data_IF_092692537756
#
_entry.id   IF_092692537756
#
_cell.length_a   1.000
_cell.length_b   1.000
_cell.length_c   1.000
_cell.angle_alpha   90.00
_cell.angle_beta   90.00
_cell.angle_gamma   90.00
#
_symmetry.space_group_name_H-M   'P 1'
#
loop_
_entity.id
_entity.type
_entity.pdbx_description
1 polymer ?
#
# COMPACT_ATOMS: atom_id res chain seq x y z
N UNK A 1 6.94 -0.41 23.11
CA UNK A 1 7.37 0.96 23.07
C UNK A 1 6.61 1.55 22.28
N UNK A 2 5.80 2.65 21.83
CA UNK A 2 5.45 2.92 21.02
C UNK A 2 6.17 4.68 20.45
N UNK A 3 6.47 5.30 18.93
CA UNK A 3 7.44 6.11 18.48
C UNK A 3 6.60 7.27 18.18
N UNK A 4 6.17 8.38 17.66
CA UNK A 4 5.47 9.22 17.32
C UNK A 4 6.37 9.80 15.55
N UNK A 5 5.96 9.35 14.27
CA UNK A 5 6.27 9.62 13.42
C UNK A 5 5.52 10.43 12.54
N UNK A 6 4.64 11.18 13.31
CA UNK A 6 4.12 12.14 12.37
C UNK A 6 2.79 12.32 11.70
N UNK A 7 2.22 12.86 10.71
CA UNK A 7 0.98 12.64 10.33
C UNK A 7 1.40 11.51 8.65
N UNK A 8 0.19 11.09 8.69
CA UNK A 8 -0.05 10.58 7.12
C UNK A 8 0.04 11.41 6.14
N UNK A 9 1.08 10.88 5.11
CA UNK A 9 0.29 12.55 3.95
C UNK A 9 -0.60 11.91 2.99
N UNK A 10 -1.16 10.96 3.06
CA UNK A 10 -2.11 10.34 2.47
C UNK A 10 -3.48 10.04 3.19
N UNK A 11 -3.24 9.29 4.06
CA UNK A 11 -4.45 9.60 5.03
C UNK A 11 -4.77 10.34 5.70
N UNK A 12 -4.03 11.33 6.49
CA UNK A 12 -4.03 12.04 7.37
C UNK A 12 -4.00 11.65 8.95
N UNK A 13 -3.75 10.43 9.10
CA UNK A 13 -4.00 9.85 10.74
C UNK A 13 -2.32 9.83 10.80
N UNK A 14 -2.24 10.17 12.65
CA UNK A 14 -0.69 9.91 12.84
C UNK A 14 -0.58 8.30 12.60
N UNK A 15 1.00 8.38 11.73
CA UNK A 15 1.58 7.48 12.55
C UNK A 15 2.33 6.82 13.64
N UNK A 16 1.72 5.59 13.97
CA UNK A 16 2.76 5.14 15.31
C UNK A 16 3.25 4.18 15.50
N UNK A 17 4.66 3.67 15.08
CA UNK A 17 4.70 2.37 15.05
C UNK A 17 5.18 2.07 16.22
N UNK A 18 4.81 0.89 16.87
CA UNK A 18 5.12 -0.38 17.54
C UNK A 18 5.60 -1.13 18.16
N UNK A 19 6.58 -1.90 18.61
CA UNK A 19 7.68 -2.82 18.69
C UNK A 19 7.35 -3.09 20.13
N UNK A 20 6.88 -4.60 20.03
CA UNK A 20 6.85 -5.52 21.11
C UNK A 20 8.47 -6.45 21.29
N UNK A 21 8.91 -6.31 22.38
CA UNK A 21 10.38 -7.45 22.70
C UNK A 21 9.67 -8.47 23.62
N UNK A 22 10.40 -9.85 22.84
CA UNK A 22 10.00 -10.80 23.71
C UNK A 22 10.47 -10.89 25.12
N UNK A 23 9.72 -11.33 26.11
CA UNK A 23 9.72 -11.53 27.55
C UNK A 23 10.97 -12.29 27.72
N UNK A 24 12.09 -11.96 28.25
CA UNK A 24 13.25 -12.63 28.67
C UNK A 24 14.04 -12.79 29.67
N UNK A 25 15.46 -12.41 30.05
CA UNK A 25 15.69 -12.05 30.88
C UNK A 25 17.01 -10.60 30.88
N UNK A 26 16.98 -10.27 28.96
CA UNK A 26 17.57 -9.39 28.23
C UNK A 26 16.76 -8.31 27.89
N UNK A 27 15.22 -8.66 28.47
CA UNK A 27 14.18 -7.96 27.79
C UNK A 27 14.12 -6.45 27.72
N UNK A 28 14.76 -6.10 28.59
CA UNK A 28 15.16 -4.34 29.12
C UNK A 28 16.32 -3.72 27.57
N UNK A 29 17.41 -5.07 27.66
CA UNK A 29 18.11 -4.27 26.59
C UNK A 29 17.46 -4.68 24.85
N UNK A 30 16.61 -5.48 24.65
CA UNK A 30 16.27 -5.90 23.45
C UNK A 30 15.42 -4.44 23.23
N UNK A 31 14.45 -4.55 24.12
CA UNK A 31 13.96 -2.88 23.89
C UNK A 31 14.40 -2.14 23.68
N UNK A 32 15.43 -1.77 24.29
CA UNK A 32 16.21 -0.79 24.15
C UNK A 32 17.10 -0.54 22.53
N UNK A 33 17.49 -1.97 22.21
CA UNK A 33 18.09 -2.02 20.52
C UNK A 33 16.76 -2.25 19.63
N UNK A 34 15.55 -2.43 20.16
CA UNK A 34 14.38 -2.33 19.03
C UNK A 34 14.03 -0.74 19.18
N UNK A 35 14.16 0.28 20.14
CA UNK A 35 13.91 1.38 20.19
C UNK A 35 14.40 2.33 19.51
N UNK A 36 16.24 1.87 19.72
CA UNK A 36 17.20 2.39 19.08
C UNK A 36 16.95 2.12 16.94
N UNK A 37 16.80 1.02 17.15
CA UNK A 37 16.27 0.59 15.75
C UNK A 37 15.18 1.39 15.05
N UNK A 38 13.92 1.31 16.13
CA UNK A 38 12.76 1.70 15.07
C UNK A 38 13.08 4.18 15.08
N UNK A 39 13.63 4.41 16.27
CA UNK A 39 14.03 5.79 16.41
C UNK A 39 14.94 6.16 15.01
N UNK A 40 15.84 5.10 14.24
CA UNK A 40 16.74 5.55 13.05
C UNK A 40 15.55 5.05 11.76
N UNK A 41 15.18 4.44 11.85
CA UNK A 41 13.74 4.20 10.77
C UNK A 41 13.12 5.74 10.74
N UNK A 42 12.71 6.17 11.70
CA UNK A 42 12.20 7.48 11.26
C UNK A 42 12.98 8.38 11.31
N UNK A 43 14.02 9.05 11.54
CA UNK A 43 14.87 9.76 11.36
C UNK A 43 15.30 9.65 9.89
N UNK A 44 15.38 8.54 9.43
CA UNK A 44 15.68 8.51 7.77
C UNK A 44 14.89 8.70 6.95
N UNK A 45 13.63 9.60 7.60
CA UNK A 45 12.49 9.62 6.94
C UNK A 45 12.14 8.47 5.86
N UNK A 46 12.14 7.15 6.84
CA UNK A 46 11.94 6.13 5.73
C UNK A 46 10.55 5.42 6.32
N UNK A 47 9.52 6.86 6.57
CA UNK A 47 8.52 6.46 7.03
C UNK A 47 7.70 7.28 6.49
N UNK A 48 6.33 7.77 5.68
CA UNK A 48 5.71 6.30 6.13
C UNK A 48 5.74 5.23 4.96
N UNK A 49 5.90 4.43 5.21
CA UNK A 49 5.35 3.34 4.17
C UNK A 49 3.91 3.07 5.00
N UNK A 50 3.15 3.79 3.78
CA UNK A 50 1.41 4.16 3.99
C UNK A 50 1.22 2.64 4.11
N UNK A 51 0.13 2.30 4.64
CA UNK A 51 -0.60 1.22 4.93
C UNK A 51 -1.93 1.53 3.76
N UNK A 52 -1.51 2.43 2.76
CA UNK A 52 -2.58 2.58 1.87
C UNK A 52 -2.70 1.40 0.55
N UNK A 53 -3.92 1.17 0.67
CA UNK A 53 -4.05 -0.09 -0.54
C UNK A 53 -3.84 0.54 -1.91
N UNK A 54 -3.40 -0.45 -2.90
CA UNK A 54 -3.02 0.17 -4.08
C UNK A 54 -4.75 0.95 -4.84
N UNK A 55 -5.64 0.66 -4.58
CA UNK A 55 -7.19 0.67 -4.63
C UNK A 55 -7.15 2.28 -4.76
N UNK A 56 -7.24 2.10 -2.69
CA UNK A 56 -7.40 4.23 -2.80
C UNK A 56 -6.33 4.99 -3.56
N UNK A 57 -4.76 4.70 -3.83
CA UNK A 57 -4.11 5.55 -4.13
C UNK A 57 -4.48 5.64 -5.73
N UNK A 58 -4.93 4.65 -6.52
CA UNK A 58 -5.52 4.65 -8.06
C UNK A 58 -6.80 5.34 -8.27
N UNK A 59 -7.65 5.73 -7.27
CA UNK A 59 -8.92 6.25 -7.26
C UNK A 59 -8.59 7.26 -6.79
N UNK A 60 -7.77 7.95 -6.26
CA UNK A 60 -7.47 9.18 -5.77
C UNK A 60 -6.95 10.03 -6.75
N UNK A 61 -5.88 9.13 -7.33
CA UNK A 61 -5.39 9.76 -8.42
C UNK A 61 -6.37 10.07 -9.87
N UNK A 62 -7.43 9.55 -9.73
CA UNK A 62 -8.08 9.36 -10.48
C UNK A 62 -9.31 10.57 -10.13
N UNK A 63 -9.83 11.06 -8.95
CA UNK A 63 -10.06 12.19 -8.62
C UNK A 63 -9.96 13.56 -9.32
N UNK A 64 -8.75 13.00 -8.57
CA UNK A 64 -7.35 14.54 -8.88
C UNK A 64 -7.01 14.78 -9.99
N UNK A 65 -6.96 13.68 -10.94
CA UNK A 65 -6.45 14.47 -12.51
C UNK A 65 -7.27 15.18 -13.12
N UNK A 66 -7.01 15.98 -14.02
CA UNK A 66 -8.06 16.85 -14.94
C UNK A 66 -7.97 15.58 -15.81
N UNK A 67 -9.38 15.26 -16.21
CA UNK A 67 -9.31 13.88 -17.54
C UNK A 67 -11.16 14.28 -17.84
N UNK A 68 -11.25 14.33 -19.25
CA UNK A 68 -12.80 14.25 -19.42
C UNK A 68 -14.01 13.37 -18.75
N UNK A 69 -14.80 13.75 -18.54
CA UNK A 69 -15.64 12.89 -17.77
C UNK A 69 -16.05 10.91 -18.35
N UNK A 70 -16.07 11.80 -19.86
CA UNK A 70 -15.83 9.87 -20.73
C UNK A 70 -14.60 9.06 -20.39
N UNK A 71 -13.73 10.01 -19.85
CA UNK A 71 -12.34 9.28 -19.80
C UNK A 71 -12.52 8.81 -18.21
N UNK A 72 -12.93 9.31 -17.26
CA UNK A 72 -13.32 9.24 -16.22
C UNK A 72 -13.62 7.93 -15.89
N UNK A 73 -14.87 7.93 -16.71
CA UNK A 73 -15.67 6.61 -16.41
C UNK A 73 -15.30 5.37 -17.10
N UNK A 74 -14.43 5.28 -18.27
CA UNK A 74 -13.58 4.40 -19.08
C UNK A 74 -12.85 4.22 -17.86
N UNK A 75 -12.02 4.81 -17.61
CA UNK A 75 -10.65 4.14 -17.04
C UNK A 75 -11.26 3.49 -15.51
N UNK A 76 -12.26 4.34 -15.03
CA UNK A 76 -12.58 3.58 -13.98
C UNK A 76 -13.41 2.16 -13.62
N UNK A 77 -14.04 2.31 -14.63
CA UNK A 77 -14.44 0.29 -15.23
C UNK A 77 -13.29 -0.22 -15.11
N UNK A 78 -12.19 0.16 -16.05
CA UNK A 78 -10.87 -0.38 -16.27
C UNK A 78 -10.57 -1.01 -14.79
N UNK A 79 -10.19 0.12 -13.93
CA UNK A 79 -9.57 0.15 -12.90
C UNK A 79 -10.06 -0.87 -11.84
N UNK A 80 -11.55 -1.03 -12.03
CA UNK A 80 -12.84 -1.68 -10.85
C UNK A 80 -12.73 -3.33 -11.24
N UNK A 81 -12.46 -3.32 -12.56
CA UNK A 81 -12.25 -4.63 -13.16
C UNK A 81 -10.89 -5.49 -13.47
N UNK A 82 -9.93 -4.76 -13.60
CA UNK A 82 -8.68 -5.17 -13.91
C UNK A 82 -7.29 -5.12 -12.01
N UNK A 83 -7.76 -3.87 -11.56
CA UNK A 83 -7.12 -3.32 -10.53
C UNK A 83 -7.11 -3.99 -9.24
N UNK A 84 -8.32 -3.53 -8.86
CA UNK A 84 -9.02 -3.82 -7.60
C UNK A 84 -9.08 -5.17 -7.29
N UNK A 85 -9.63 -6.02 -8.58
CA UNK A 85 -9.84 -7.14 -7.73
C UNK A 85 -8.49 -8.31 -7.38
N UNK A 86 -7.23 -7.89 -8.00
CA UNK A 86 -5.84 -8.50 -8.09
C UNK A 86 -4.87 -7.92 -7.15
N UNK A 87 -4.92 -6.50 -6.94
CA UNK A 87 -4.02 -6.13 -6.65
C UNK A 87 -4.54 -4.59 -5.56
N UNK A 88 -6.00 -4.53 -5.33
CA UNK A 88 -6.17 -3.15 -4.94
C UNK A 88 -5.87 -3.33 -3.48
N UNK A 89 -6.05 -4.72 -2.57
CA UNK A 89 -5.97 -4.64 -1.00
C UNK A 89 -4.62 -4.68 -0.61
N UNK A 90 -3.62 -4.66 -1.90
CA UNK A 90 -2.26 -5.02 -1.72
C UNK A 90 -1.93 -3.79 -0.84
N UNK A 91 -0.61 -3.52 -0.26
CA UNK A 91 0.01 -2.48 0.62
C UNK A 91 1.15 -1.66 -0.77
N UNK A 92 0.62 -0.10 -1.13
CA UNK A 92 1.63 0.14 -1.71
C UNK A 92 2.95 0.21 -1.65
N UNK A 93 3.32 -0.09 -0.59
CA UNK A 93 5.37 0.19 -0.03
C UNK A 93 6.18 -1.16 0.05
N UNK A 94 5.51 -1.73 0.10
CA UNK A 94 6.54 -3.54 -0.03
C UNK A 94 6.88 -3.98 -1.57
N UNK A 95 5.42 -3.95 -1.89
CA UNK A 95 5.13 -5.42 -3.04
C UNK A 95 4.43 -4.79 -4.47
N UNK A 96 4.29 -2.97 -4.50
CA UNK A 96 3.84 -2.57 -5.52
C UNK A 96 4.50 -2.48 -6.86
N UNK A 97 5.82 -2.52 -6.81
CA UNK A 97 6.50 -2.79 -8.21
C UNK A 97 6.14 -4.37 -8.53
N UNK A 98 6.87 -5.09 -7.73
CA UNK A 98 6.25 -6.69 -8.04
C UNK A 98 5.31 -7.38 -8.22
N UNK A 99 4.20 -6.67 -7.77
CA UNK A 99 2.64 -6.72 -8.16
C UNK A 99 2.22 -6.24 -8.94
N UNK A 100 2.69 -5.47 -9.55
CA UNK A 100 2.00 -4.56 -10.85
C UNK A 100 3.28 -5.24 -12.39
N UNK A 101 3.71 -5.43 -11.84
CA UNK A 101 5.03 -6.34 -12.86
C UNK A 101 4.03 -7.62 -13.25
N UNK A 102 3.37 -8.49 -12.06
CA UNK A 102 2.48 -9.28 -12.21
C UNK A 102 1.37 -9.25 -12.50
N UNK A 103 0.45 -8.27 -12.54
CA UNK A 103 -0.49 -7.86 -12.45
C UNK A 103 -0.63 -7.72 -14.84
N UNK A 104 0.71 -6.47 -14.95
CA UNK A 104 1.07 -6.88 -16.06
C UNK A 104 1.36 -7.64 -16.81
N UNK A 105 1.84 -8.89 -16.47
CA UNK A 105 2.03 -10.41 -17.24
C UNK A 105 0.51 -10.86 -17.43
N UNK A 106 -0.20 -10.56 -15.74
CA UNK A 106 -1.54 -11.55 -16.28
C UNK A 106 -2.11 -10.89 -17.11
N UNK A 107 -2.62 -9.42 -17.22
CA UNK A 107 -3.33 -8.71 -18.39
C UNK A 107 -2.50 -8.95 -19.34
N UNK A 108 -1.38 -9.55 -20.38
CA UNK A 108 -0.81 -9.94 -21.46
C UNK A 108 -1.23 -11.37 -21.85
N UNK A 109 -1.64 -12.11 -20.61
CA UNK A 109 -1.94 -13.55 -20.56
C UNK A 109 -3.23 -13.48 -21.56
N UNK A 110 -4.10 -12.19 -21.26
CA UNK A 110 -5.49 -12.23 -21.38
C UNK A 110 -6.17 -11.96 -22.78
N UNK A 111 -6.31 -13.57 -23.48
CA UNK A 111 -7.25 -13.71 -24.39
C UNK A 111 -8.53 -14.35 -23.24
N UNK A 112 -7.91 -14.57 -22.06
CA UNK A 112 -8.97 -15.65 -20.85
C UNK A 112 -10.20 -14.39 -19.72
N UNK A 113 -9.08 -13.28 -19.39
CA UNK A 113 -9.62 -12.48 -18.34
C UNK A 113 -10.90 -11.95 -19.07
N UNK A 114 -10.90 -11.55 -20.71
CA UNK A 114 -11.73 -10.95 -21.56
C UNK A 114 -12.95 -11.59 -22.09
N UNK A 115 -13.09 -12.83 -21.53
CA UNK A 115 -13.94 -14.41 -22.19
C UNK A 115 -14.97 -14.99 -20.65
N UNK A 116 -14.30 -14.51 -19.57
CA UNK A 116 -14.68 -15.67 -18.65
C UNK A 116 -15.76 -15.60 -17.77
N UNK A 117 -16.90 -14.96 -17.60
CA UNK A 117 -18.31 -14.72 -16.60
C UNK A 117 -17.92 -15.06 -15.95
N UNK A 118 -17.86 -15.95 -14.76
CA UNK A 118 -17.51 -16.80 -13.70
C UNK A 118 -16.51 -16.46 -12.73
N UNK A 119 -16.34 -15.27 -13.06
CA UNK A 119 -15.14 -14.85 -12.20
C UNK A 119 -15.79 -12.84 -11.95
N UNK A 120 -17.13 -12.76 -12.01
CA UNK A 120 -17.51 -11.22 -11.66
C UNK A 120 -18.10 -11.93 -10.80
#
# INVERSE_FOLDING_TARGET
MRVDAGADPITGKRHRPTVIAPPGPDDEHQAEVALTRLLNEVDEQLHPKTKVDIAHLVLKYQDERKAARTTIEKDGSLIARHIVPYIGAKSATKDARKTGRALYKDCQRCRHHCTNKNWI
#
